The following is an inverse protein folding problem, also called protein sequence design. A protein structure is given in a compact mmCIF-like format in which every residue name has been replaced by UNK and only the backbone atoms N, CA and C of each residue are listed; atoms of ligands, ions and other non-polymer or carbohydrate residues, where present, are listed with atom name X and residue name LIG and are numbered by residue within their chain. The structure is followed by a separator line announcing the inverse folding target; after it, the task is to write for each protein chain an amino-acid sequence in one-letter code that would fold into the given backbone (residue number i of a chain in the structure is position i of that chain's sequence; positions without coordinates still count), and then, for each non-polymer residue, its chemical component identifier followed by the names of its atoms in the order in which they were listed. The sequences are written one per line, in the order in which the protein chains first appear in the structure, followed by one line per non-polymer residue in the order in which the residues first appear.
data_IF_923453041761
#
_entry.id   IF_923453041761
#
_cell.length_a   1.000
_cell.length_b   1.000
_cell.length_c   1.000
_cell.angle_alpha   90.00
_cell.angle_beta   90.00
_cell.angle_gamma   90.00
#
_symmetry.space_group_name_H-M   'P 1'
#
loop_
_entity.id
_entity.type
_entity.pdbx_description
1 polymer ?
#
# COMPACT_ATOMS: atom_id res chain seq x y z
N UNK A 1 -32.13 -0.62 -23.74
CA UNK A 1 -31.63 0.32 -24.02
C UNK A 1 -30.37 1.57 -22.90
N UNK A 2 -30.26 1.19 -21.80
CA UNK A 2 -29.23 1.34 -20.78
C UNK A 2 -28.02 0.24 -20.79
N UNK A 3 -28.54 -0.83 -20.63
CA UNK A 3 -27.41 -2.49 -21.00
C UNK A 3 -26.89 -2.13 -22.42
N UNK A 4 -27.62 -2.30 -23.19
CA UNK A 4 -26.50 -2.08 -24.43
C UNK A 4 -25.69 -0.50 -24.52
N UNK A 5 -26.14 0.39 -23.83
CA UNK A 5 -25.11 1.63 -23.86
C UNK A 5 -23.88 1.22 -22.92
N UNK A 6 -24.51 0.12 -21.78
CA UNK A 6 -23.44 0.44 -20.74
C UNK A 6 -22.28 -0.71 -20.89
N UNK A 7 -22.27 -1.69 -22.01
CA UNK A 7 -21.85 -2.89 -22.61
C UNK A 7 -20.91 -2.23 -24.08
N UNK A 8 -21.34 -1.33 -24.30
CA UNK A 8 -20.70 -0.62 -25.51
C UNK A 8 -19.79 0.72 -24.74
N UNK A 9 -19.97 0.86 -24.03
CA UNK A 9 -18.62 1.74 -22.88
C UNK A 9 -17.78 1.00 -22.38
N UNK A 10 -17.76 -0.31 -21.70
CA UNK A 10 -16.94 -1.30 -20.92
C UNK A 10 -16.19 -1.75 -22.33
N UNK A 11 -16.44 -2.24 -23.29
CA UNK A 11 -15.74 -2.93 -24.41
C UNK A 11 -14.78 -1.77 -24.74
N UNK A 12 -15.42 -0.44 -24.91
CA UNK A 12 -14.13 0.55 -25.58
C UNK A 12 -13.43 1.64 -24.26
N UNK A 13 -13.67 0.95 -22.98
CA UNK A 13 -13.30 1.76 -21.85
C UNK A 13 -11.70 1.69 -22.32
N UNK A 14 -10.77 3.26 -22.26
CA UNK A 14 -9.46 3.11 -22.62
C UNK A 14 -8.92 3.11 -20.62
N UNK A 15 -8.23 1.98 -20.41
CA UNK A 15 -7.31 1.78 -19.10
C UNK A 15 -5.88 2.70 -19.43
N UNK A 16 -5.82 3.07 -18.68
CA UNK A 16 -4.29 4.15 -18.16
C UNK A 16 -3.50 3.63 -17.14
N UNK A 17 -3.10 2.35 -17.00
CA UNK A 17 -1.84 1.74 -15.76
C UNK A 17 -1.48 2.66 -15.30
N UNK A 18 -0.16 3.85 -16.30
CA UNK A 18 0.75 4.22 -15.76
C UNK A 18 0.09 5.38 -15.11
N UNK A 19 -1.20 5.96 -15.48
CA UNK A 19 -1.99 6.97 -14.57
C UNK A 19 -2.37 6.32 -13.18
N UNK A 20 -2.62 5.18 -13.07
CA UNK A 20 -3.07 4.43 -11.66
C UNK A 20 -1.97 4.10 -11.01
N UNK A 21 -1.10 3.91 -11.40
CA UNK A 21 0.46 3.75 -10.67
C UNK A 21 0.94 5.26 -10.58
N UNK A 22 1.10 6.46 -10.94
CA UNK A 22 0.98 7.48 -10.68
C UNK A 22 0.23 8.03 -9.56
N UNK A 23 -0.87 7.60 -9.22
CA UNK A 23 -1.87 8.50 -8.40
C UNK A 23 -2.02 7.81 -7.29
N UNK A 24 -1.75 6.40 -7.22
CA UNK A 24 -1.36 5.37 -6.10
C UNK A 24 -0.03 5.97 -5.46
N UNK A 25 1.09 6.53 -6.26
CA UNK A 25 2.19 7.11 -5.54
C UNK A 25 1.82 8.48 -4.92
N UNK A 26 1.37 8.86 -5.92
CA UNK A 26 1.25 10.84 -5.45
C UNK A 26 1.57 11.03 -3.91
N UNK A 27 1.40 9.94 -2.66
CA UNK A 27 1.53 9.75 -1.42
C UNK A 27 2.23 9.04 -0.64
N UNK A 28 3.58 9.17 -2.02
CA UNK A 28 4.89 8.65 -1.80
C UNK A 28 5.35 7.21 -0.63
N UNK A 29 4.16 6.17 -0.98
CA UNK A 29 4.16 5.03 0.10
C UNK A 29 3.57 5.01 1.34
N UNK A 30 2.44 6.57 1.21
CA UNK A 30 1.58 6.08 2.77
C UNK A 30 0.73 5.51 2.76
N UNK A 31 0.09 4.48 1.54
CA UNK A 31 -0.75 3.74 0.96
C UNK A 31 -0.21 2.33 2.05
N UNK A 32 1.55 2.30 2.24
CA UNK A 32 1.72 0.86 3.09
C UNK A 32 1.74 0.99 4.82
N UNK A 33 1.72 2.80 4.93
CA UNK A 33 1.38 2.47 6.19
C UNK A 33 0.87 1.61 7.53
N UNK A 34 -0.42 1.30 7.07
CA UNK A 34 -1.09 0.16 7.79
C UNK A 34 0.05 -1.55 7.85
N UNK A 35 0.63 -1.89 6.35
CA UNK A 35 1.23 -2.95 6.61
C UNK A 35 2.52 -2.67 8.06
N UNK A 36 3.08 -1.42 7.80
CA UNK A 36 4.16 -1.22 8.76
C UNK A 36 3.94 -1.04 10.58
N UNK A 37 2.59 -0.37 10.42
CA UNK A 37 1.87 -0.76 11.43
C UNK A 37 1.45 -1.94 12.63
N UNK A 38 1.37 -2.93 11.27
CA UNK A 38 1.05 -4.43 11.93
C UNK A 38 2.16 -5.46 11.86
N UNK A 39 3.20 -4.40 11.52
CA UNK A 39 4.75 -5.42 12.04
C UNK A 39 5.42 -4.99 13.18
N UNK A 40 5.10 -3.55 13.31
CA UNK A 40 5.67 -3.15 14.18
C UNK A 40 4.74 -3.42 15.61
N UNK A 41 3.38 -4.08 15.54
CA UNK A 41 3.02 -4.80 16.76
C UNK A 41 3.15 -5.72 17.13
N UNK A 42 3.58 -7.12 15.24
CA UNK A 42 4.03 -8.57 15.42
C UNK A 42 5.70 -8.49 15.55
N UNK A 43 6.11 -7.28 16.31
CA UNK A 43 7.53 -7.47 16.73
C UNK A 43 7.84 -7.03 17.86
N UNK A 44 6.40 -6.81 18.58
CA UNK A 44 6.30 -6.68 19.88
C UNK A 44 6.28 -5.23 20.45
N UNK A 45 5.73 -4.20 19.90
CA UNK A 45 5.31 -2.88 19.79
C UNK A 45 4.11 -2.52 20.10
N UNK A 46 3.79 -2.29 21.59
CA UNK A 46 2.36 -1.41 21.80
C UNK A 46 1.71 -1.11 20.61
N UNK A 47 0.09 -1.21 20.61
CA UNK A 47 -0.15 -1.18 19.37
C UNK A 47 -0.73 0.71 19.58
N UNK A 48 -0.73 1.12 20.37
CA UNK A 48 -0.26 2.77 20.38
C UNK A 48 0.73 3.73 20.41
N UNK A 49 1.65 2.47 21.00
CA UNK A 49 3.42 3.04 20.09
C UNK A 49 3.44 3.08 18.69
N UNK A 50 3.15 1.67 17.76
CA UNK A 50 2.91 1.13 16.46
C UNK A 50 2.55 2.74 16.03
N UNK A 51 1.19 2.87 16.51
CA UNK A 51 0.25 4.23 15.98
C UNK A 51 1.55 5.27 15.89
N UNK A 52 1.73 5.60 17.00
CA UNK A 52 2.60 7.07 17.29
C UNK A 52 3.69 6.98 16.29
N UNK A 53 4.29 6.16 16.08
CA UNK A 53 5.60 5.80 15.54
C UNK A 53 5.60 5.95 13.87
N UNK A 54 4.51 5.35 13.00
CA UNK A 54 4.03 5.42 12.17
C UNK A 54 3.36 6.88 11.82
N UNK A 55 2.62 7.43 12.68
CA UNK A 55 1.92 8.58 12.84
C UNK A 55 2.82 9.65 12.37
N UNK A 56 4.13 9.60 12.90
CA UNK A 56 4.98 10.49 12.63
C UNK A 56 5.89 10.55 11.45
N UNK A 57 6.18 10.09 11.15
CA UNK A 57 6.85 9.67 9.42
C UNK A 57 5.47 9.77 8.74
N UNK A 58 4.59 9.47 8.83
CA UNK A 58 3.48 9.91 7.77
C UNK A 58 3.08 11.68 7.51
N UNK A 59 2.89 12.21 8.79
CA UNK A 59 2.98 13.34 9.09
C UNK A 59 4.08 14.33 8.38
N UNK A 60 5.01 13.64 8.32
CA UNK A 60 6.48 14.51 7.35
C UNK A 60 6.23 14.14 5.72
N UNK A 61 5.48 13.36 5.94
CA UNK A 61 5.00 13.24 3.85
C UNK A 61 4.06 14.08 4.01
N UNK A 62 2.67 13.87 4.54
CA UNK A 62 1.78 14.61 4.28
C UNK A 62 2.06 16.95 4.35
N UNK A 63 3.14 16.90 5.28
CA UNK A 63 3.64 18.34 5.64
C UNK A 63 4.87 18.97 4.61
N UNK A 64 5.58 17.89 4.08
CA UNK A 64 6.75 18.40 3.40
C UNK A 64 7.14 17.72 2.09
N UNK A 65 6.30 16.57 2.06
CA UNK A 65 6.36 16.19 0.96
C UNK A 65 7.04 15.30 0.69
N UNK A 66 7.83 14.16 2.12
CA UNK A 66 8.91 13.51 2.12
C UNK A 66 8.63 12.31 1.58
N UNK A 67 9.46 11.24 1.42
CA UNK A 67 9.00 9.96 1.08
C UNK A 67 8.81 9.01 2.49
N UNK A 68 7.97 8.03 2.43
CA UNK A 68 7.43 7.13 3.70
C UNK A 68 8.24 6.41 4.08
N UNK A 69 9.17 5.79 3.32
CA UNK A 69 9.94 4.74 3.46
C UNK A 69 11.23 5.05 3.80
N UNK A 70 12.15 6.20 3.53
CA UNK A 70 12.75 7.44 4.24
C UNK A 70 13.07 7.79 5.18
N UNK A 71 11.91 8.10 5.64
CA UNK A 71 11.39 9.02 7.19
C UNK A 71 11.23 7.75 7.84
N UNK A 72 10.66 6.34 7.65
CA UNK A 72 10.93 5.04 8.89
C UNK A 72 12.43 5.04 8.43
N UNK A 73 12.85 4.36 7.98
CA UNK A 73 14.54 4.22 7.85
C UNK A 73 15.15 5.34 8.78
N UNK A 74 15.13 6.81 8.35
CA UNK A 74 15.73 7.57 9.09
C UNK A 74 15.22 7.41 10.83
N UNK A 75 14.15 6.65 10.82
CA UNK A 75 14.00 6.43 12.43
C UNK A 75 14.05 5.72 13.04
N UNK A 76 15.10 5.97 14.18
CA UNK A 76 15.89 5.01 14.83
C UNK A 76 14.95 4.65 16.01
N UNK A 77 13.84 4.54 16.52
CA UNK A 77 12.92 3.82 17.15
C UNK A 77 12.03 2.59 15.98
N UNK A 78 11.81 3.55 15.19
CA UNK A 78 11.56 2.36 13.93
C UNK A 78 12.18 0.85 13.44
N UNK A 79 13.47 1.37 13.21
CA UNK A 79 14.52 0.98 12.74
C UNK A 79 15.32 -0.47 14.29
N UNK A 80 14.79 0.04 15.17
CA UNK A 80 15.86 -0.61 16.76
C UNK A 80 14.11 -1.65 16.37
N UNK A 81 12.56 -1.32 16.04
CA UNK A 81 12.10 -2.23 16.93
C UNK A 81 11.57 -3.23 15.17
N UNK A 82 12.18 -2.63 13.86
CA UNK A 82 12.00 -3.49 13.02
C UNK A 82 13.38 -3.26 12.29
N UNK A 83 14.20 -4.31 11.33
CA UNK A 83 15.04 -4.30 10.58
C UNK A 83 15.08 -3.29 9.46
N UNK A 84 15.76 -3.02 8.97
CA UNK A 84 15.54 -2.23 7.43
C UNK A 84 15.01 -3.05 6.56
N UNK A 85 15.53 -4.25 6.42
CA UNK A 85 14.90 -5.53 4.93
C UNK A 85 13.34 -5.87 5.10
N UNK A 86 13.08 -5.87 6.20
CA UNK A 86 11.65 -6.02 7.13
C UNK A 86 10.73 -4.99 6.05
N UNK A 87 11.21 -3.62 6.88
CA UNK A 87 10.66 -2.30 6.47
C UNK A 87 10.18 -2.20 4.99
N UNK A 88 11.44 -2.35 4.16
CA UNK A 88 11.42 -2.68 2.50
C UNK A 88 10.30 -3.68 1.83
N UNK A 89 10.16 -5.04 2.57
CA UNK A 89 9.17 -5.68 2.11
C UNK A 89 7.83 -5.58 2.41
N UNK A 90 7.55 -4.85 3.68
CA UNK A 90 6.49 -3.69 3.59
C UNK A 90 6.12 -3.00 2.52
N UNK A 91 6.56 -2.72 1.10
CA UNK A 91 6.63 -1.30 0.13
C UNK A 91 6.41 -2.79 -0.72
N UNK A 92 6.23 -3.71 -0.71
CA UNK A 92 5.95 -4.36 -1.90
C UNK A 92 4.80 -4.47 -2.17
N UNK A 93 4.01 -3.90 -3.31
CA UNK A 93 2.54 -4.01 -3.98
C UNK A 93 2.25 -5.33 -4.30
N UNK A 94 3.36 -6.16 -4.76
CA UNK A 94 2.58 -7.68 -4.40
C UNK A 94 2.19 -7.96 -3.52
N UNK A 95 1.81 -8.07 -2.49
CA UNK A 95 1.45 -8.63 -0.99
C UNK A 95 -0.39 -7.91 -1.31
N UNK A 96 -0.23 -7.38 -1.36
CA UNK A 96 -2.25 -6.53 -2.02
C UNK A 96 -2.73 -7.46 -3.19
N UNK A 97 -1.86 -7.59 -4.49
CA UNK A 97 -2.36 -8.59 -5.86
C UNK A 97 -2.30 -10.13 -5.24
N UNK A 98 -1.60 -10.39 -4.26
CA UNK A 98 -1.39 -12.29 -3.80
C UNK A 98 -2.63 -12.69 -4.19
N UNK A 99 -3.95 -12.34 -4.01
CA UNK A 99 -5.15 -13.52 -4.25
C UNK A 99 -6.21 -12.56 -4.69
N UNK A 100 -5.42 -12.36 -6.22
CA UNK A 100 -6.20 -11.73 -7.54
C UNK A 100 -6.43 -12.98 -8.28
N UNK A 101 -5.48 -14.08 -8.45
CA UNK A 101 -5.95 -15.05 -8.94
C UNK A 101 -7.02 -16.18 -8.26
N UNK A 102 -6.66 -16.36 -7.33
CA UNK A 102 -7.75 -17.09 -6.22
C UNK A 102 -9.04 -16.32 -6.80
N UNK A 103 -9.35 -14.90 -6.55
CA UNK A 103 -10.59 -14.43 -6.61
C UNK A 103 -11.15 -14.62 -8.36
N UNK A 104 -10.61 -14.28 -9.35
CA UNK A 104 -10.80 -15.21 -10.65
C UNK A 104 -10.99 -16.21 -11.04
N UNK A 105 -10.64 -17.89 -10.58
CA UNK A 105 -10.96 -18.63 -10.34
C UNK A 105 -12.03 -19.19 -9.71
N UNK A 106 -12.46 -17.94 -8.23
CA UNK A 106 -13.81 -18.89 -8.00
C UNK A 106 -15.13 -17.74 -9.24
N UNK A 107 -14.69 -16.78 -9.72
CA UNK A 107 -15.52 -16.10 -10.26
C UNK A 107 -15.59 -16.29 -11.75
N UNK A 108 -14.73 -16.79 -12.55
CA UNK A 108 -14.98 -17.55 -13.79
C UNK A 108 -14.64 -19.07 -14.28
N UNK A 109 -13.90 -19.52 -13.13
CA UNK A 109 -13.97 -21.43 -13.20
C UNK A 109 -12.38 -21.49 -13.56
N UNK A 110 -12.10 -22.70 -13.54
CA UNK A 110 -10.93 -22.98 -14.39
C UNK A 110 -11.10 -23.52 -15.46
N UNK A 111 -10.57 -22.29 -16.49
CA UNK A 111 -10.85 -22.89 -17.84
C UNK A 111 -10.46 -24.19 -18.54
#
# INVERSE_FOLDING_TARGET
FALSRLTSVVDKLLVYPDNMLKNMNKFRGLVHSQRVLLALTQAGVSREDAYRLVQRNAMKVWEQGADFLEELLADKDVVAALPEAEIREKFDLGYHTKHVDTIFSRVFGEA
#
